data_IF_519899716152
#
_entry.id   IF_519899716152
#
_cell.length_a   1.000
_cell.length_b   1.000
_cell.length_c   1.000
_cell.angle_alpha   90.00
_cell.angle_beta   90.00
_cell.angle_gamma   90.00
#
_symmetry.space_group_name_H-M   'P 1'
#
loop_
_entity.id
_entity.type
_entity.pdbx_description
1 polymer ?
#
# COMPACT_ATOMS: atom_id res chain seq x y z
N UNK A 1 -44.59 7.12 -34.48
CA UNK A 1 -45.27 6.50 -35.26
C UNK A 1 -43.84 5.05 -34.62
N UNK A 2 -44.26 4.19 -33.31
CA UNK A 2 -43.44 3.48 -32.89
C UNK A 2 -42.78 2.79 -34.05
N UNK A 3 -41.01 2.22 -34.09
CA UNK A 3 -40.99 1.05 -34.48
C UNK A 3 -40.35 0.30 -33.17
N UNK A 4 -41.08 -1.15 -33.53
CA UNK A 4 -41.41 -1.53 -32.25
C UNK A 4 -40.09 -3.07 -32.45
N UNK A 5 -40.19 -3.14 -31.19
CA UNK A 5 -38.87 -4.62 -30.94
C UNK A 5 -39.93 -5.65 -31.29
N UNK A 6 -39.87 -6.73 -31.83
CA UNK A 6 -39.80 -8.27 -31.71
C UNK A 6 -39.24 -8.96 -32.84
N UNK A 7 -38.14 -10.11 -32.33
CA UNK A 7 -38.48 -11.35 -32.67
C UNK A 7 -37.32 -11.75 -33.19
N UNK A 8 -36.52 -12.68 -32.33
CA UNK A 8 -37.16 -14.12 -31.92
C UNK A 8 -36.16 -15.27 -32.95
N UNK A 9 -36.19 -16.64 -32.32
CA UNK A 9 -35.72 -17.64 -32.75
C UNK A 9 -34.47 -18.87 -32.49
N UNK A 10 -33.85 -19.24 -31.67
CA UNK A 10 -34.33 -20.63 -31.21
C UNK A 10 -33.57 -21.38 -32.50
N UNK A 11 -32.33 -22.36 -31.76
CA UNK A 11 -32.70 -23.11 -30.79
C UNK A 11 -31.95 -24.46 -31.16
N UNK A 12 -31.97 -25.83 -29.83
CA UNK A 12 -31.78 -27.14 -30.08
C UNK A 12 -30.33 -27.50 -29.66
N UNK A 13 -30.62 -28.45 -28.58
CA UNK A 13 -29.47 -29.36 -28.17
C UNK A 13 -29.17 -29.86 -26.81
N UNK A 14 -29.42 -30.81 -26.33
CA UNK A 14 -29.21 -31.92 -25.03
C UNK A 14 -28.33 -32.45 -25.26
N UNK A 15 -26.99 -32.25 -24.37
CA UNK A 15 -26.59 -33.22 -23.31
C UNK A 15 -25.47 -33.29 -22.01
N UNK A 16 -26.23 -33.60 -21.07
CA UNK A 16 -25.88 -33.00 -19.57
C UNK A 16 -24.53 -33.19 -19.33
N UNK A 17 -24.13 -32.83 -18.25
CA UNK A 17 -23.72 -33.45 -17.03
C UNK A 17 -24.27 -32.19 -15.64
N UNK A 18 -24.49 -32.55 -14.90
CA UNK A 18 -24.68 -31.56 -13.36
C UNK A 18 -23.00 -32.06 -12.92
N UNK A 19 -22.44 -30.42 -12.56
CA UNK A 19 -21.74 -29.95 -11.22
C UNK A 19 -23.00 -29.45 -10.87
N UNK A 20 -22.80 -30.01 -9.50
CA UNK A 20 -23.11 -29.88 -8.22
C UNK A 20 -22.80 -27.85 -7.92
N UNK A 21 -23.21 -26.88 -8.41
CA UNK A 21 -23.20 -25.68 -7.71
C UNK A 21 -22.77 -25.32 -6.49
N UNK A 22 -21.90 -25.43 -6.15
CA UNK A 22 -21.92 -25.39 -4.66
C UNK A 22 -22.56 -23.89 -3.82
N UNK A 23 -23.04 -24.15 -2.68
CA UNK A 23 -23.99 -23.58 -2.21
C UNK A 23 -23.47 -21.66 -2.33
N UNK A 24 -24.27 -20.90 -2.89
CA UNK A 24 -24.22 -19.51 -3.01
C UNK A 24 -24.53 -19.00 -1.53
N UNK A 25 -22.99 -19.09 -0.65
CA UNK A 25 -22.94 -18.16 0.68
C UNK A 25 -23.76 -17.12 0.18
N UNK A 26 -24.86 -16.73 0.41
CA UNK A 26 -25.46 -14.70 0.09
C UNK A 26 -24.42 -14.17 0.79
N UNK A 27 -23.96 -13.49 -0.40
CA UNK A 27 -23.37 -11.97 0.22
C UNK A 27 -24.63 -11.14 1.13
N UNK A 28 -24.00 -11.29 2.28
CA UNK A 28 -25.13 -10.56 3.47
C UNK A 28 -24.91 -8.73 3.39
N UNK A 29 -25.37 -8.30 2.10
CA UNK A 29 -25.90 -7.05 2.40
C UNK A 29 -26.68 -6.56 3.43
N UNK A 30 -26.14 -6.30 4.26
CA UNK A 30 -27.04 -5.91 5.49
C UNK A 30 -26.03 -5.81 6.31
N UNK A 31 -24.88 -6.11 6.69
CA UNK A 31 -24.22 -6.34 7.69
C UNK A 31 -24.01 -4.75 8.02
N UNK A 32 -24.20 -4.41 9.38
CA UNK A 32 -23.17 -2.78 9.50
C UNK A 32 -22.14 -2.78 8.94
N UNK A 33 -21.68 -1.78 8.34
CA UNK A 33 -20.33 -2.24 7.71
C UNK A 33 -19.49 -0.96 8.41
N UNK A 34 -18.89 -1.49 9.55
CA UNK A 34 -17.70 -1.04 10.69
C UNK A 34 -16.98 -0.50 9.45
N UNK A 35 -16.28 0.33 9.60
CA UNK A 35 -15.24 1.64 9.51
C UNK A 35 -14.01 1.07 9.64
N UNK A 36 -12.91 0.43 8.52
CA UNK A 36 -11.89 0.31 9.01
C UNK A 36 -11.16 0.45 10.00
N UNK A 37 -10.74 0.63 10.94
CA UNK A 37 -9.28 0.88 11.90
C UNK A 37 -8.46 1.63 11.01
N UNK A 38 -8.56 3.14 10.83
CA UNK A 38 -6.65 3.73 10.01
C UNK A 38 -6.31 3.92 11.10
N UNK A 39 -6.13 4.12 12.21
CA UNK A 39 -5.20 4.09 13.22
C UNK A 39 -4.81 2.80 14.19
N UNK A 40 -3.94 2.51 13.87
CA UNK A 40 -3.56 1.40 14.72
C UNK A 40 -1.91 0.96 15.32
N UNK A 41 -1.58 1.08 16.07
CA UNK A 41 -0.29 0.43 16.86
C UNK A 41 -0.05 -0.95 16.18
N UNK A 42 1.12 -1.47 16.07
CA UNK A 42 1.99 -2.69 16.01
C UNK A 42 2.26 -3.04 17.77
N UNK A 43 1.37 -4.19 17.77
CA UNK A 43 2.10 -4.42 19.68
C UNK A 43 3.27 -5.60 18.77
N UNK A 44 4.46 -5.39 19.38
CA UNK A 44 5.51 -6.30 19.06
C UNK A 44 5.27 -7.37 19.85
N UNK A 45 4.66 -7.67 20.92
CA UNK A 45 4.20 -8.54 21.50
C UNK A 45 3.76 -9.73 20.84
N UNK A 46 2.86 -9.86 19.82
CA UNK A 46 2.62 -10.39 18.78
C UNK A 46 2.76 -10.52 17.51
N UNK A 47 3.95 -10.09 16.91
CA UNK A 47 4.63 -10.25 15.52
C UNK A 47 5.23 -11.00 15.44
N UNK A 48 5.01 -11.41 14.39
CA UNK A 48 5.84 -12.48 13.42
C UNK A 48 6.77 -11.43 12.25
N UNK A 49 8.15 -11.96 12.45
CA UNK A 49 9.19 -11.04 10.98
C UNK A 49 8.90 -12.33 10.11
N UNK A 50 8.62 -11.60 8.81
CA UNK A 50 8.53 -12.42 7.69
C UNK A 50 9.74 -11.97 6.24
N UNK A 51 10.75 -12.80 6.35
CA UNK A 51 11.79 -12.09 5.90
C UNK A 51 12.18 -13.66 4.25
N UNK A 52 12.99 -12.71 3.40
CA UNK A 52 12.89 -13.80 2.33
C UNK A 52 13.82 -15.02 2.78
N UNK A 53 13.87 -16.39 2.15
CA UNK A 53 14.79 -17.31 2.09
C UNK A 53 16.25 -17.61 2.25
N UNK A 54 16.57 -16.33 1.43
CA UNK A 54 18.18 -15.95 1.70
C UNK A 54 19.03 -15.36 2.63
N UNK A 55 19.89 -16.34 2.98
CA UNK A 55 20.95 -16.47 4.19
C UNK A 55 20.66 -14.77 5.04
N UNK A 56 21.70 -14.01 3.99
CA UNK A 56 21.77 -12.20 4.27
C UNK A 56 20.48 -11.27 4.61
N UNK A 57 19.42 -11.89 3.73
CA UNK A 57 18.18 -11.49 4.55
C UNK A 57 17.79 -12.06 6.04
N UNK A 58 17.82 -13.31 5.97
CA UNK A 58 17.35 -14.01 7.79
C UNK A 58 18.38 -13.56 8.16
N UNK A 59 19.30 -13.28 8.30
CA UNK A 59 20.28 -12.50 9.19
C UNK A 59 19.59 -11.23 9.55
N UNK A 60 19.91 -10.34 8.31
CA UNK A 60 18.98 -8.75 9.09
C UNK A 60 17.75 -9.39 9.77
N UNK A 61 17.01 -10.42 9.89
CA UNK A 61 15.73 -10.23 9.72
C UNK A 61 16.40 -10.88 11.56
N UNK A 62 16.59 -11.66 11.42
CA UNK A 62 17.54 -11.97 12.71
C UNK A 62 17.98 -11.20 13.84
N UNK A 63 18.81 -10.32 12.97
CA UNK A 63 19.09 -8.98 13.86
C UNK A 63 18.11 -8.16 14.78
N UNK A 64 16.75 -7.41 13.42
CA UNK A 64 15.39 -7.22 13.96
C UNK A 64 15.18 -8.10 15.56
N UNK A 65 14.89 -9.36 15.30
CA UNK A 65 14.28 -9.82 16.00
C UNK A 65 15.09 -10.14 17.39
N UNK A 66 16.29 -9.97 17.49
CA UNK A 66 17.71 -9.25 18.86
C UNK A 66 16.86 -8.33 19.28
N UNK A 67 16.95 -6.97 18.94
CA UNK A 67 16.51 -5.82 18.80
C UNK A 67 15.32 -6.00 19.56
N UNK A 68 14.58 -6.40 19.14
CA UNK A 68 13.15 -6.43 19.85
C UNK A 68 13.03 -7.01 21.02
N UNK A 69 13.93 -8.20 21.19
CA UNK A 69 14.16 -9.16 22.50
C UNK A 69 14.36 -8.05 23.60
N UNK A 70 15.97 -7.46 23.11
CA UNK A 70 16.76 -6.08 23.92
C UNK A 70 16.10 -5.11 24.19
N UNK A 71 15.11 -4.47 23.55
CA UNK A 71 14.19 -3.83 24.35
C UNK A 71 12.95 -4.13 25.01
N UNK A 72 13.06 -5.52 25.63
CA UNK A 72 12.19 -6.24 26.75
C UNK A 72 10.96 -6.89 26.13
N UNK A 73 11.19 -7.09 25.01
CA UNK A 73 9.67 -7.79 24.31
C UNK A 73 9.69 -9.43 24.17
N UNK A 74 9.08 -10.57 23.96
CA UNK A 74 9.58 -12.22 23.39
C UNK A 74 9.97 -11.54 21.94
N UNK A 75 11.37 -12.37 22.28
CA UNK A 75 12.01 -12.28 20.61
C UNK A 75 10.82 -12.75 19.57
N UNK A 76 10.61 -12.27 18.39
CA UNK A 76 9.66 -12.66 17.35
C UNK A 76 9.91 -14.05 16.53
N UNK A 77 9.23 -14.45 16.26
CA UNK A 77 9.37 -15.63 15.21
C UNK A 77 9.99 -15.21 14.02
N UNK A 78 11.25 -15.66 13.14
CA UNK A 78 11.77 -15.17 12.30
C UNK A 78 10.77 -15.94 10.60
N UNK A 79 10.30 -16.21 9.75
CA UNK A 79 9.58 -17.38 8.97
C UNK A 79 9.84 -16.94 7.80
N UNK A 80 10.13 -17.80 6.75
CA UNK A 80 10.13 -17.53 5.00
C UNK A 80 8.29 -17.19 5.07
N UNK A 81 8.25 -16.40 3.26
CA UNK A 81 6.84 -15.89 2.94
C UNK A 81 6.38 -17.20 2.50
N UNK A 82 5.27 -17.54 2.80
CA UNK A 82 3.77 -18.63 2.35
C UNK A 82 3.75 -18.05 1.09
N UNK A 83 3.27 -19.27 0.08
CA UNK A 83 2.47 -19.19 -0.97
C UNK A 83 0.88 -19.10 -0.13
N UNK A 84 0.31 -19.51 1.00
CA UNK A 84 -0.67 -19.86 1.40
C UNK A 84 -1.44 -18.14 1.42
N UNK A 85 -0.30 -17.52 2.27
CA UNK A 85 -0.87 -16.25 2.87
C UNK A 85 -0.81 -15.22 1.91
N UNK A 86 -0.29 -15.68 0.56
CA UNK A 86 -0.24 -14.62 -0.58
C UNK A 86 -1.75 -14.99 -0.76
N UNK A 87 -2.16 -16.24 -1.36
CA UNK A 87 -3.61 -16.41 -1.63
C UNK A 87 -4.70 -15.60 -0.87
N UNK A 88 -4.09 -16.23 0.69
CA UNK A 88 -5.35 -16.08 1.52
C UNK A 88 -5.90 -15.12 1.99
N UNK A 89 -4.71 -14.20 2.22
CA UNK A 89 -4.19 -13.25 3.07
C UNK A 89 -3.74 -13.62 4.71
N UNK A 90 -3.95 -12.68 5.52
CA UNK A 90 -3.82 -12.98 6.66
C UNK A 90 -3.87 -11.79 8.13
N UNK A 91 -4.31 -12.20 8.58
CA UNK A 91 -4.77 -11.47 10.14
C UNK A 91 -4.01 -11.14 11.40
N UNK A 92 -2.78 -11.32 11.39
CA UNK A 92 -2.30 -11.29 12.60
C UNK A 92 -1.00 -10.26 12.19
N UNK A 93 -0.22 -9.67 13.18
CA UNK A 93 0.84 -8.66 12.98
C UNK A 93 1.74 -9.07 12.74
N UNK A 94 2.48 -8.39 11.07
CA UNK A 94 3.22 -8.83 10.75
C UNK A 94 4.14 -8.20 10.60
N UNK A 95 5.88 -7.90 10.36
CA UNK A 95 7.13 -6.96 9.69
C UNK A 95 7.21 -8.18 8.71
N UNK A 96 7.17 -7.29 7.25
CA UNK A 96 7.58 -7.75 5.99
C UNK A 96 8.85 -7.68 5.49
N UNK A 97 9.77 -7.97 5.90
CA UNK A 97 11.22 -7.74 5.63
C UNK A 97 11.64 -7.85 3.85
N UNK A 98 11.95 -7.01 2.92
CA UNK A 98 12.87 -7.10 1.62
C UNK A 98 11.59 -6.80 0.76
N UNK A 99 11.29 -7.10 -0.49
CA UNK A 99 10.52 -6.26 -1.46
C UNK A 99 10.06 -7.75 -2.75
N UNK A 100 8.98 -6.66 -3.59
CA UNK A 100 8.26 -7.47 -4.58
C UNK A 100 9.01 -9.15 -4.90
N UNK A 101 10.07 -8.93 -4.85
CA UNK A 101 11.22 -10.14 -6.03
C UNK A 101 11.93 -10.89 -5.20
N UNK A 102 11.38 -11.01 -4.20
CA UNK A 102 12.33 -11.74 -2.83
C UNK A 102 11.07 -12.17 -1.72
N UNK A 103 9.96 -11.49 -1.54
CA UNK A 103 9.15 -11.45 -0.31
C UNK A 103 7.46 -11.72 -0.81
N UNK A 104 7.20 -13.03 -1.33
CA UNK A 104 5.66 -13.33 -1.82
C UNK A 104 4.49 -12.62 -0.87
N UNK A 105 4.65 -12.70 0.31
CA UNK A 105 3.95 -11.81 1.01
C UNK A 105 3.58 -10.00 1.07
N UNK A 106 5.37 -9.39 0.51
CA UNK A 106 5.07 -8.58 0.50
C UNK A 106 4.78 -8.32 -0.82
N UNK A 107 4.79 -9.14 -2.04
CA UNK A 107 4.25 -9.12 -3.27
C UNK A 107 2.89 -8.93 -3.39
N UNK A 108 1.95 -9.60 -3.10
CA UNK A 108 0.85 -9.15 -2.31
C UNK A 108 0.30 -7.93 -1.75
N UNK A 109 1.27 -7.33 -0.90
CA UNK A 109 0.39 -5.99 -0.85
C UNK A 109 1.00 -5.03 -1.96
N UNK A 110 1.98 -5.39 -2.58
CA UNK A 110 2.39 -4.45 -3.78
C UNK A 110 1.72 -4.68 -4.94
N UNK A 111 0.62 -5.85 -5.10
CA UNK A 111 -0.67 -5.94 -6.46
C UNK A 111 -1.47 -5.15 -5.87
N UNK A 112 -2.28 -5.56 -4.16
CA UNK A 112 -2.71 -4.55 -4.05
C UNK A 112 -2.70 -2.51 -3.65
N UNK A 113 -1.30 -2.45 -4.18
CA UNK A 113 -0.82 -1.03 -3.98
C UNK A 113 -0.98 -0.21 -2.44
N UNK A 114 -0.52 -1.04 -1.37
CA UNK A 114 -0.17 -1.01 -0.44
C UNK A 114 1.46 -0.81 0.20
N UNK A 115 2.18 -1.45 -0.91
CA UNK A 115 3.24 -1.24 -0.94
C UNK A 115 4.04 -0.87 -2.18
N UNK A 116 4.81 -0.54 -2.47
CA UNK A 116 5.45 -0.10 -3.66
C UNK A 116 7.19 -0.57 -3.96
N UNK A 117 7.46 -1.47 -2.96
CA UNK A 117 8.56 -1.43 -3.02
C UNK A 117 8.97 -3.05 -3.55
N UNK A 118 9.74 -2.62 -5.12
CA UNK A 118 11.22 -3.93 -5.69
C UNK A 118 12.33 -3.55 -5.58
N UNK A 119 12.75 -4.23 -7.03
CA UNK A 119 13.99 -4.32 -7.01
C UNK A 119 14.71 -2.97 -7.45
N UNK A 120 13.82 -2.16 -7.86
CA UNK A 120 14.53 -0.92 -8.58
C UNK A 120 14.12 0.28 -7.46
N UNK A 121 12.70 0.23 -6.51
CA UNK A 121 12.50 1.18 -5.83
C UNK A 121 13.03 0.71 -4.23
N UNK A 122 13.18 1.06 -3.37
CA UNK A 122 13.64 2.63 -2.96
C UNK A 122 15.33 3.06 -3.73
N UNK A 123 15.81 1.71 -4.22
CA UNK A 123 17.09 1.93 -4.99
C UNK A 123 17.83 1.80 -3.71
N UNK A 124 19.01 1.73 -4.34
CA UNK A 124 20.49 1.53 -4.26
C UNK A 124 20.66 1.84 -2.43
N UNK A 125 21.32 1.03 -1.70
CA UNK A 125 20.85 1.32 0.38
C UNK A 125 19.69 2.06 0.41
N UNK A 126 18.32 2.41 -0.49
CA UNK A 126 17.59 3.08 -0.04
C UNK A 126 16.40 2.59 1.10
N UNK A 127 15.50 2.77 1.68
CA UNK A 127 14.41 2.06 2.35
C UNK A 127 13.47 2.43 2.95
N UNK A 128 12.04 1.84 2.74
CA UNK A 128 10.40 2.48 2.43
C UNK A 128 10.01 1.19 3.86
N UNK A 129 9.48 2.25 4.72
CA UNK A 129 8.67 1.88 5.88
C UNK A 129 7.67 2.28 6.00
N UNK A 130 6.24 1.73 5.87
CA UNK A 130 5.23 1.87 6.23
C UNK A 130 4.37 0.56 6.82
N UNK A 131 3.30 1.36 7.62
CA UNK A 131 2.15 0.54 8.89
C UNK A 131 1.18 0.28 7.58
N UNK A 132 0.73 -0.76 7.06
CA UNK A 132 -0.53 -1.51 6.24
C UNK A 132 -1.68 -1.41 7.51
N UNK A 133 -2.58 -1.00 7.88
CA UNK A 133 -3.56 -1.79 8.56
C UNK A 133 -4.53 -2.51 8.36
N UNK A 134 -4.60 -3.73 8.81
CA UNK A 134 -5.96 -4.44 7.63
C UNK A 134 -6.30 -4.65 6.80
N UNK A 135 -5.29 -5.36 6.16
CA UNK A 135 -5.13 -5.44 4.07
C UNK A 135 -6.01 -6.05 4.12
N UNK A 136 -6.16 -7.26 4.33
CA UNK A 136 -7.12 -8.42 3.97
C UNK A 136 -8.95 -7.91 4.53
N UNK A 137 -9.50 -7.27 5.85
CA UNK A 137 -10.29 -7.37 6.42
C UNK A 137 -10.58 -8.26 7.63
N UNK A 138 -9.23 -9.21 7.53
CA UNK A 138 -9.04 -10.11 8.62
C UNK A 138 -8.43 -9.46 10.50
N UNK A 139 -7.88 -8.01 10.03
CA UNK A 139 -7.49 -7.63 11.39
C UNK A 139 -5.74 -7.36 11.37
N UNK A 140 -5.13 -7.31 12.53
CA UNK A 140 -3.71 -7.07 12.08
C UNK A 140 -3.03 -5.63 11.81
N UNK A 141 -1.80 -5.76 11.96
CA UNK A 141 -1.18 -4.51 11.49
C UNK A 141 -0.06 -5.29 10.62
N UNK A 142 0.23 -4.61 9.33
CA UNK A 142 1.44 -5.30 8.50
C UNK A 142 2.40 -3.83 8.73
N UNK A 143 3.83 -3.86 9.10
CA UNK A 143 4.59 -3.04 8.91
C UNK A 143 5.85 -3.72 7.78
N UNK A 144 6.10 -2.63 6.41
CA UNK A 144 6.68 -3.13 5.71
C UNK A 144 8.44 -2.34 6.42
N UNK A 145 9.36 -3.35 6.08
CA UNK A 145 10.33 -2.74 6.13
C UNK A 145 10.98 -3.08 4.52
N UNK A 146 10.56 -2.23 3.93
CA UNK A 146 11.24 -2.09 2.23
C UNK A 146 12.46 -1.41 1.85
N UNK A 147 12.90 -2.47 1.10
CA UNK A 147 14.16 -1.90 0.47
C UNK A 147 14.49 -3.06 -0.75
N UNK A 148 15.49 -2.50 -2.09
CA UNK A 148 16.01 -3.07 -3.26
C UNK A 148 17.18 -3.92 -3.01
N UNK A 149 18.17 -3.67 -1.85
CA UNK A 149 19.02 -4.30 -1.54
C UNK A 149 19.25 -4.77 -0.13
N UNK A 150 20.47 -5.65 0.07
CA UNK A 150 20.89 -5.80 1.75
C UNK A 150 21.37 -4.05 2.29
N UNK A 151 21.82 -3.34 2.15
CA UNK A 151 22.22 -2.29 2.43
C UNK A 151 21.31 -1.46 3.06
N UNK A 152 20.05 -1.51 1.92
CA UNK A 152 18.72 -0.81 2.69
C UNK A 152 18.26 -1.57 3.82
N UNK A 153 17.95 -2.82 3.15
CA UNK A 153 17.45 -3.43 4.58
C UNK A 153 17.95 -3.38 5.77
N UNK A 154 19.46 -3.35 5.68
CA UNK A 154 20.19 -3.05 7.53
C UNK A 154 19.67 -1.73 7.57
N UNK A 155 19.74 -0.70 6.74
CA UNK A 155 19.29 0.49 7.12
C UNK A 155 17.96 0.70 7.71
N UNK A 156 16.94 -0.32 6.71
CA UNK A 156 15.63 -0.05 7.13
C UNK A 156 15.20 -0.69 9.07
N UNK A 157 16.54 -1.41 9.15
CA UNK A 157 16.26 -2.60 10.63
C UNK A 157 16.85 -1.41 11.55
N UNK A 158 17.91 -0.89 11.29
CA UNK A 158 18.22 -0.02 11.98
C UNK A 158 17.72 1.66 12.56
N UNK A 159 17.05 1.80 11.50
CA UNK A 159 16.08 3.13 11.77
C UNK A 159 14.94 2.40 12.38
N UNK A 160 14.58 1.09 12.10
CA UNK A 160 13.13 1.15 13.14
C UNK A 160 13.77 0.55 14.78
N UNK A 161 15.13 -0.04 15.07
CA UNK A 161 15.64 -0.32 16.33
C UNK A 161 15.69 1.38 17.45
N UNK A 162 15.92 2.54 16.71
CA UNK A 162 15.59 3.93 16.99
C UNK A 162 14.14 3.71 17.80
N UNK A 163 13.50 3.30 17.21
CA UNK A 163 12.03 3.16 17.04
C UNK A 163 11.33 2.50 18.60
N UNK A 164 12.22 1.59 18.74
CA UNK A 164 12.25 0.29 19.83
C UNK A 164 11.89 0.78 21.27
N UNK A 165 11.15 1.71 21.48
CA UNK A 165 10.76 3.10 23.24
C UNK A 165 9.85 1.78 24.09
N UNK A 166 9.31 0.98 23.73
CA UNK A 166 7.85 -0.03 24.13
C UNK A 166 7.82 -1.39 24.08
N UNK A 167 6.49 -1.93 24.09
CA UNK A 167 6.05 -2.92 23.82
C UNK A 167 5.16 -2.76 22.44
N UNK A 168 4.86 -1.73 21.82
CA UNK A 168 4.26 -1.68 20.41
C UNK A 168 4.88 -0.28 19.62
N UNK A 169 4.74 -0.12 18.20
CA UNK A 169 5.01 0.82 17.70
C UNK A 169 3.98 1.58 16.87
N UNK A 170 4.08 2.76 16.76
CA UNK A 170 3.12 3.62 16.31
C UNK A 170 3.02 3.55 14.80
N UNK A 171 2.22 3.92 14.51
CA UNK A 171 1.95 4.18 12.40
C UNK A 171 3.17 4.64 12.24
N UNK A 172 3.71 4.08 11.26
CA UNK A 172 5.24 4.79 10.92
C UNK A 172 4.77 4.86 9.27
N UNK A 173 5.37 5.81 8.59
CA UNK A 173 5.67 6.07 7.36
C UNK A 173 7.09 7.12 6.78
N UNK A 174 8.00 6.38 6.68
CA UNK A 174 9.34 7.28 6.08
C UNK A 174 9.55 6.33 4.87
N UNK A 175 10.59 7.01 4.01
CA UNK A 175 11.07 6.83 3.09
C UNK A 175 12.96 7.42 2.97
N UNK A 176 13.71 6.61 2.64
CA UNK A 176 14.93 6.84 2.31
C UNK A 176 15.33 6.32 0.94
N UNK A 177 15.62 7.85 0.25
CA UNK A 177 15.59 6.84 -1.55
C UNK A 177 16.61 7.54 -1.80
N UNK A 178 17.64 6.44 -2.99
CA UNK A 178 18.27 6.60 -3.91
C UNK A 178 18.55 7.98 -5.12
N UNK A 179 19.65 8.44 -5.13
CA UNK A 179 19.73 9.71 -6.42
C UNK A 179 18.91 9.21 -7.44
N UNK A 180 19.30 7.88 -7.50
CA UNK A 180 18.67 7.73 -8.85
C UNK A 180 17.11 7.57 -8.61
N UNK A 181 16.20 7.13 -7.92
CA UNK A 181 14.81 7.38 -7.48
C UNK A 181 14.32 8.67 -7.43
N UNK A 182 15.26 9.45 -6.63
CA UNK A 182 15.00 10.88 -6.80
C UNK A 182 14.95 11.63 -7.88
N UNK A 183 16.12 11.67 -8.69
CA UNK A 183 15.76 11.90 -10.07
C UNK A 183 14.72 11.91 -11.06
N UNK A 184 13.60 10.71 -10.85
CA UNK A 184 12.81 10.55 -12.12
C UNK A 184 11.17 10.76 -11.08
N UNK A 185 11.60 11.39 -9.53
CA UNK A 185 10.28 11.80 -8.91
C UNK A 185 9.99 13.31 -8.82
N UNK A 186 8.65 13.38 -8.78
CA UNK A 186 8.74 15.22 -9.34
C UNK A 186 8.86 15.95 -7.93
N UNK A 187 9.97 16.88 -8.39
CA UNK A 187 10.23 17.79 -7.82
C UNK A 187 11.58 17.21 -6.20
N UNK A 188 12.46 15.85 -7.52
CA UNK A 188 13.33 15.16 -6.26
C UNK A 188 12.79 14.50 -5.53
N UNK A 189 11.13 14.10 -5.19
CA UNK A 189 10.63 13.44 -4.37
C UNK A 189 10.38 14.37 -2.82
N UNK A 190 10.85 15.93 -2.96
CA UNK A 190 10.06 16.44 -1.58
C UNK A 190 9.74 17.75 -2.06
N UNK A 191 9.43 18.45 -0.91
CA UNK A 191 8.64 19.70 -1.35
C UNK A 191 8.95 20.69 -0.47
N UNK A 192 9.16 21.76 -1.14
CA UNK A 192 9.43 23.01 -0.30
C UNK A 192 8.01 24.09 -0.26
N UNK A 193 8.63 25.66 0.42
CA UNK A 193 7.66 26.36 0.07
C UNK A 193 7.41 26.77 -0.64
N UNK A 194 7.82 27.17 -2.33
CA UNK A 194 7.82 27.75 -3.44
C UNK A 194 7.13 26.69 -3.92
N UNK A 195 7.58 25.54 -4.13
CA UNK A 195 6.64 24.40 -5.00
C UNK A 195 5.64 24.30 -4.17
N UNK A 196 4.96 24.21 -3.35
CA UNK A 196 4.05 24.18 -2.77
C UNK A 196 3.07 25.21 -3.09
N UNK A 197 3.45 26.75 -2.80
CA UNK A 197 2.68 27.59 -3.14
C UNK A 197 2.13 27.64 -5.01
N UNK A 198 3.19 27.78 -5.44
CA UNK A 198 2.69 27.10 -6.97
C UNK A 198 1.73 26.02 -7.35
N UNK A 199 1.93 25.31 -6.61
CA UNK A 199 0.83 24.11 -7.02
C UNK A 199 -0.33 24.13 -6.34
N UNK A 200 -0.70 24.68 -5.44
CA UNK A 200 -1.55 25.10 -4.52
C UNK A 200 -2.02 26.29 -5.16
N UNK A 201 -1.56 27.33 -5.55
CA UNK A 201 -2.19 28.55 -6.89
C UNK A 201 -2.57 27.42 -8.07
N UNK A 202 -1.94 26.77 -8.51
CA UNK A 202 -2.35 26.03 -9.70
C UNK A 202 -3.84 24.94 -9.67
N UNK A 203 -3.70 24.21 -8.78
CA UNK A 203 -4.89 24.00 -8.19
C UNK A 203 -6.07 24.34 -8.00
N UNK A 204 -6.18 25.46 -7.42
CA UNK A 204 -7.25 26.74 -7.15
C UNK A 204 -7.60 27.16 -8.51
N UNK A 205 -6.71 27.50 -9.78
CA UNK A 205 -7.17 27.97 -10.87
C UNK A 205 -8.11 26.31 -11.24
N UNK A 206 -7.12 25.62 -10.64
CA UNK A 206 -8.09 24.24 -12.19
C UNK A 206 -9.22 23.77 -11.46
N UNK A 207 -9.57 24.46 -10.26
CA UNK A 207 -10.64 24.05 -9.18
C UNK A 207 -12.03 25.13 -9.70
N UNK A 208 -11.28 26.38 -9.82
CA UNK A 208 -12.39 27.77 -10.13
C UNK A 208 -13.12 27.48 -11.10
N UNK A 209 -11.82 27.18 -12.62
CA UNK A 209 -12.22 26.46 -14.00
C UNK A 209 -13.33 25.32 -14.24
N UNK A 210 -13.54 24.65 -13.01
CA UNK A 210 -14.61 23.75 -13.48
C UNK A 210 -15.92 24.22 -12.48
N UNK A 211 -16.76 23.94 -13.97
CA UNK A 211 -18.54 24.14 -14.45
C UNK A 211 -18.84 22.80 -13.97
N UNK A 212 -19.68 22.42 -13.39
CA UNK A 212 -20.15 21.44 -13.17
C UNK A 212 -21.62 21.53 -14.49
N UNK A 213 -21.24 20.87 -15.97
CA UNK A 213 -22.37 20.91 -16.66
C UNK A 213 -22.55 19.17 -17.09
N UNK A 214 -23.82 18.92 -17.36
CA UNK A 214 -24.07 17.41 -17.93
C UNK A 214 -23.72 17.42 -19.71
N UNK A 215 -23.17 16.91 -20.23
CA UNK A 215 -23.45 16.64 -21.37
C UNK A 215 -21.98 17.33 -22.44
N UNK A 216 -21.45 18.00 -21.64
CA UNK A 216 -19.79 18.38 -22.28
C UNK A 216 -18.36 18.17 -21.93
N UNK A 217 -18.14 17.57 -22.92
CA UNK A 217 -16.93 16.82 -23.33
C UNK A 217 -15.50 17.46 -22.54
N UNK A 218 -15.62 19.04 -22.75
CA UNK A 218 -14.40 19.70 -22.48
C UNK A 218 -14.52 19.75 -20.88
N UNK A 219 -15.83 19.78 -19.97
CA UNK A 219 -15.92 19.73 -18.40
C UNK A 219 -15.26 18.56 -18.03
N UNK A 220 -15.42 17.31 -18.86
CA UNK A 220 -14.71 15.96 -18.56
C UNK A 220 -13.16 16.01 -18.22
N UNK A 221 -12.74 16.40 -19.50
CA UNK A 221 -11.08 16.88 -19.62
C UNK A 221 -10.54 17.65 -18.37
N UNK A 222 -11.11 18.36 -17.92
CA UNK A 222 -10.84 19.18 -16.74
C UNK A 222 -11.17 18.64 -15.48
N UNK A 223 -12.13 17.86 -15.54
CA UNK A 223 -12.19 16.82 -14.33
C UNK A 223 -11.08 15.64 -14.56
N UNK A 224 -10.46 15.42 -15.39
CA UNK A 224 -9.51 14.25 -15.56
C UNK A 224 -8.10 14.31 -15.06
N UNK A 225 -8.11 16.04 -15.42
CA UNK A 225 -7.05 16.49 -14.97
C UNK A 225 -6.63 16.94 -13.57
N UNK A 226 -7.59 17.15 -12.84
CA UNK A 226 -7.91 16.92 -11.11
C UNK A 226 -7.96 15.83 -10.56
N UNK A 227 -8.56 14.93 -11.34
CA UNK A 227 -8.34 13.38 -10.67
C UNK A 227 -7.09 13.30 -10.57
N UNK A 228 -6.30 13.17 -12.13
CA UNK A 228 -4.72 12.80 -12.31
C UNK A 228 -3.84 13.91 -11.25
N UNK A 229 -3.98 14.78 -11.07
CA UNK A 229 -3.20 15.70 -9.99
C UNK A 229 -3.86 14.76 -8.59
N UNK A 230 -4.95 14.42 -7.93
CA UNK A 230 -4.81 13.96 -6.93
C UNK A 230 -4.06 12.89 -6.73
N UNK A 231 -4.13 11.96 -8.09
CA UNK A 231 -3.62 10.64 -8.12
C UNK A 231 -1.60 10.75 -8.21
N UNK A 232 -1.23 11.76 -8.51
CA UNK A 232 0.08 12.29 -8.28
C UNK A 232 0.69 12.23 -7.31
N UNK A 233 -0.28 13.38 -6.66
CA UNK A 233 -0.03 13.91 -5.12
C UNK A 233 0.09 12.66 -4.15
N UNK A 234 -0.83 11.83 -4.36
CA UNK A 234 -1.08 10.37 -3.24
C UNK A 234 -0.24 9.74 -3.54
N UNK A 235 0.24 9.78 -4.73
CA UNK A 235 1.62 8.74 -4.95
C UNK A 235 2.59 9.27 -4.57
N UNK A 236 2.84 10.57 -4.85
CA UNK A 236 4.27 11.19 -4.41
C UNK A 236 4.34 11.26 -2.79
N UNK A 237 3.45 11.23 -2.28
CA UNK A 237 3.54 11.02 -0.63
C UNK A 237 3.42 9.50 -0.09
N UNK A 238 2.92 8.75 -0.70
CA UNK A 238 3.08 7.01 -0.92
C UNK A 238 4.52 7.13 -0.42
N UNK A 239 4.83 7.18 -1.24
CA UNK A 239 7.02 6.86 -2.05
C UNK A 239 7.63 7.47 -0.83
N UNK A 240 7.38 8.97 -0.80
CA UNK A 240 8.68 9.95 -0.60
C UNK A 240 8.21 9.72 0.95
N UNK A 241 6.80 9.58 1.70
CA UNK A 241 6.61 10.21 3.22
C UNK A 241 6.49 11.99 3.05
N UNK A 242 6.79 12.28 2.44
CA UNK A 242 6.61 14.11 2.33
C UNK A 242 5.48 14.38 2.62
N UNK A 243 5.46 14.90 3.88
CA UNK A 243 4.30 15.71 4.47
C UNK A 243 3.41 16.51 3.23
N UNK A 244 4.40 17.72 2.70
CA UNK A 244 3.65 18.68 2.09
C UNK A 244 2.72 18.25 0.75
N UNK A 245 3.46 16.70 0.43
CA UNK A 245 2.52 15.97 -0.94
C UNK A 245 1.44 15.62 -0.30
N UNK A 246 1.20 14.68 1.01
CA UNK A 246 -0.12 14.80 1.67
C UNK A 246 -0.65 16.07 2.05
N UNK A 247 -0.20 16.78 2.02
CA UNK A 247 -1.04 18.41 2.18
C UNK A 247 -2.08 18.50 0.85
N UNK A 248 -1.46 18.66 -0.02
CA UNK A 248 -1.82 18.60 -1.48
C UNK A 248 -2.79 17.79 -1.82
N UNK A 249 -2.57 16.41 -1.61
CA UNK A 249 -3.58 15.59 -1.68
C UNK A 249 -4.84 15.62 -0.92
N UNK A 250 -4.41 16.23 0.32
CA UNK A 250 -6.10 16.68 1.34
C UNK A 250 -6.50 17.73 1.12
N UNK A 251 -5.69 18.97 0.32
CA UNK A 251 -6.97 20.24 0.21
C UNK A 251 -7.68 19.79 -1.61
N UNK A 252 -7.33 18.70 -2.47
CA UNK A 252 -8.31 18.35 -3.29
C UNK A 252 -9.67 17.32 -2.86
N UNK A 253 -9.33 16.57 -1.83
CA UNK A 253 -10.24 15.92 -1.29
C UNK A 253 -11.00 16.07 -0.09
N UNK A 254 -10.85 16.99 0.54
CA UNK A 254 -11.60 18.13 1.67
C UNK A 254 -12.16 19.72 1.24
#
# INVERSE_FOLDING_TARGET
MEVSRRSLLIGSGLTGAALALGASVPKAWGAAMTPRPTEATLPLDQVVIVAPEDEQWAAVAGTLADAIAEAGVTRPEVRIPSEERFSDGWGDHVILLGHLGNNIELARLYGMRYAMVDSWFPGAGGHWTCTVVDPFGDGGVSLVLGASDLDGAEAAVAALTEDLDGTALPRLHRAALSDEVLAVLSNGGATDEAYLAAQRSALAAKLDALVPSTGVETDAVKLHGILNDIKLMGEAHLLTADAGFGELYKQVLL
#
